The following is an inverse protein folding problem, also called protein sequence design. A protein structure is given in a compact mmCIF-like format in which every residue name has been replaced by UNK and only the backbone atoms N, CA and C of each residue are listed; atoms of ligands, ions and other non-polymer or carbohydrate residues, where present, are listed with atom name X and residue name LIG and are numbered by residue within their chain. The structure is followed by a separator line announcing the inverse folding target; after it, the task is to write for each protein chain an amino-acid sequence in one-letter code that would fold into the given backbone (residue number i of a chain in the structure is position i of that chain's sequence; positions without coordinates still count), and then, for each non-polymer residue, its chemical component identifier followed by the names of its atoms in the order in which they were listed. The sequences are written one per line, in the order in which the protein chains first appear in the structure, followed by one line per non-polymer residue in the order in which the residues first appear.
data_IF_331904856919
#
_entry.id   IF_331904856919
#
_cell.length_a   1.000
_cell.length_b   1.000
_cell.length_c   1.000
_cell.angle_alpha   90.00
_cell.angle_beta   90.00
_cell.angle_gamma   90.00
#
_symmetry.space_group_name_H-M   'P 1'
#
loop_
_entity.id
_entity.type
_entity.pdbx_description
1 polymer ?
#
# COMPACT_ATOMS: atom_id res chain seq x y z
N UNK A 1 26.83 -30.53 48.61
CA UNK A 1 27.91 -30.34 49.41
C UNK A 1 29.19 -29.46 48.09
N UNK A 2 29.88 -28.78 49.10
CA UNK A 2 30.32 -27.94 48.41
C UNK A 2 32.07 -28.35 47.86
N UNK A 3 31.98 -28.18 46.52
CA UNK A 3 33.32 -28.53 45.95
C UNK A 3 34.62 -26.94 45.67
N UNK A 4 35.66 -27.29 45.75
CA UNK A 4 36.95 -26.27 46.13
C UNK A 4 37.31 -25.88 44.60
N UNK A 5 37.49 -24.62 44.63
CA UNK A 5 38.78 -24.23 43.98
C UNK A 5 39.40 -24.60 43.09
N UNK A 6 39.53 -23.31 41.82
CA UNK A 6 41.22 -22.81 41.25
C UNK A 6 42.05 -23.82 40.40
N UNK A 7 42.05 -23.00 39.35
CA UNK A 7 43.56 -22.47 39.04
C UNK A 7 42.96 -21.55 37.44
N UNK A 8 43.56 -19.99 37.52
CA UNK A 8 44.39 -19.47 36.67
C UNK A 8 44.99 -19.88 35.64
N UNK A 9 45.17 -19.80 34.68
CA UNK A 9 46.33 -19.35 33.36
C UNK A 9 45.60 -18.23 32.70
N UNK A 10 46.81 -17.21 32.87
CA UNK A 10 47.17 -15.92 32.12
C UNK A 10 48.17 -16.86 31.00
N UNK A 11 47.64 -16.34 29.14
CA UNK A 11 48.63 -15.66 28.30
C UNK A 11 47.83 -14.94 27.12
N UNK A 12 48.84 -13.71 26.94
CA UNK A 12 48.56 -12.80 26.48
C UNK A 12 49.30 -13.17 24.87
N UNK A 13 49.24 -12.61 23.45
CA UNK A 13 50.22 -12.45 22.87
C UNK A 13 49.42 -11.70 21.61
N UNK A 14 50.08 -10.36 21.28
CA UNK A 14 49.25 -9.27 19.87
C UNK A 14 49.78 -10.16 18.73
N UNK A 15 49.01 -9.66 17.68
CA UNK A 15 49.55 -8.89 16.54
C UNK A 15 49.01 -8.08 15.52
N UNK A 16 49.32 -6.56 15.33
CA UNK A 16 48.64 -5.93 14.27
C UNK A 16 49.10 -6.10 12.70
N UNK A 17 48.36 -6.00 11.65
CA UNK A 17 48.95 -5.98 10.12
C UNK A 17 47.92 -4.88 9.83
N UNK A 18 48.50 -3.61 9.70
CA UNK A 18 47.88 -2.47 8.88
C UNK A 18 48.39 -2.67 7.03
N UNK A 19 47.05 -2.49 6.60
CA UNK A 19 47.02 -2.48 5.37
C UNK A 19 46.59 -1.62 4.49
N UNK A 20 47.60 -0.31 4.29
CA UNK A 20 47.34 0.62 3.37
C UNK A 20 46.42 1.12 2.44
N UNK A 21 46.23 2.63 2.48
CA UNK A 21 45.63 3.38 1.74
C UNK A 21 46.20 3.90 0.44
N UNK A 22 45.96 3.84 -0.34
CA UNK A 22 46.93 4.22 -1.67
C UNK A 22 45.94 5.48 -2.17
N UNK A 23 46.14 6.57 -1.82
CA UNK A 23 45.96 7.78 -2.28
C UNK A 23 46.74 8.33 -3.81
N UNK A 24 46.47 7.78 -5.20
CA UNK A 24 47.17 8.81 -6.31
C UNK A 24 46.46 9.37 -6.80
N UNK A 25 46.81 10.67 -7.32
CA UNK A 25 46.05 11.68 -7.39
C UNK A 25 46.11 12.09 -9.34
N UNK A 26 45.21 12.89 -9.93
CA UNK A 26 45.08 13.46 -10.77
C UNK A 26 45.83 13.15 -12.15
N UNK A 27 45.32 12.90 -13.26
CA UNK A 27 45.50 14.07 -14.38
C UNK A 27 44.52 13.77 -15.77
N UNK A 28 43.77 14.68 -15.92
CA UNK A 28 43.37 15.24 -17.33
C UNK A 28 42.88 14.06 -18.19
N UNK A 29 41.49 14.30 -18.84
CA UNK A 29 40.92 14.16 -20.10
C UNK A 29 41.25 12.99 -21.49
N UNK A 30 40.66 12.27 -21.72
CA UNK A 30 39.97 12.70 -23.41
C UNK A 30 38.69 11.78 -23.28
N UNK A 31 37.55 12.34 -24.02
CA UNK A 31 36.64 11.83 -24.46
C UNK A 31 36.89 10.54 -25.60
N UNK A 32 35.93 9.91 -25.47
CA UNK A 32 35.72 8.76 -26.06
C UNK A 32 33.79 8.95 -26.46
N UNK A 33 33.52 9.45 -27.78
CA UNK A 33 32.23 8.97 -28.06
C UNK A 33 31.78 7.41 -28.14
N UNK A 34 30.42 7.28 -28.08
CA UNK A 34 30.08 6.68 -29.03
C UNK A 34 28.44 7.45 -29.19
N UNK A 35 28.55 8.03 -30.63
CA UNK A 35 27.69 7.22 -31.08
C UNK A 35 25.69 8.13 -31.15
N UNK A 36 25.37 8.89 -32.07
CA UNK A 36 23.82 9.57 -32.29
C UNK A 36 22.96 8.23 -32.56
N UNK A 37 21.90 8.28 -31.62
CA UNK A 37 20.76 7.82 -31.39
C UNK A 37 20.07 8.68 -32.08
N UNK A 38 19.03 9.06 -32.80
CA UNK A 38 18.15 9.23 -33.92
C UNK A 38 17.57 10.29 -32.74
N UNK A 39 17.00 11.91 -33.73
CA UNK A 39 15.73 12.03 -32.86
C UNK A 39 14.65 11.89 -33.36
N UNK A 40 14.01 11.62 -32.23
CA UNK A 40 11.97 11.30 -32.51
C UNK A 40 11.56 12.57 -32.44
N UNK A 41 10.91 12.91 -33.47
CA UNK A 41 10.37 14.08 -34.10
C UNK A 41 8.97 13.93 -32.93
N UNK A 42 8.82 15.00 -32.17
CA UNK A 42 7.32 15.15 -31.61
C UNK A 42 6.44 15.65 -32.16
N UNK A 43 6.01 14.68 -32.96
CA UNK A 43 4.51 14.85 -33.58
C UNK A 43 3.57 15.34 -32.48
N UNK A 44 3.06 16.83 -32.64
CA UNK A 44 2.53 17.18 -32.03
C UNK A 44 0.98 17.07 -32.61
N UNK A 45 0.12 16.32 -32.09
CA UNK A 45 -1.04 15.70 -32.32
C UNK A 45 -2.42 16.73 -31.75
N UNK A 46 -2.62 17.76 -32.64
CA UNK A 46 -3.79 18.39 -32.73
C UNK A 46 -5.38 18.18 -32.45
N UNK A 47 -5.91 17.71 -31.95
CA UNK A 47 -6.14 17.21 -31.46
C UNK A 47 -8.24 18.29 -31.71
N UNK A 48 -8.78 17.95 -33.11
CA UNK A 48 -9.68 18.56 -34.08
C UNK A 48 -10.92 18.62 -32.92
N UNK A 49 -11.91 19.39 -32.36
CA UNK A 49 -13.04 18.99 -31.77
C UNK A 49 -13.61 19.84 -32.72
N UNK A 50 -15.02 19.09 -33.51
CA UNK A 50 -15.95 19.63 -33.79
C UNK A 50 -17.05 20.47 -33.43
N UNK A 51 -17.74 21.56 -32.95
CA UNK A 51 -19.05 21.76 -32.14
C UNK A 51 -20.06 21.76 -33.25
N UNK A 52 -20.90 21.19 -33.23
CA UNK A 52 -22.08 21.32 -34.19
C UNK A 52 -23.34 21.77 -33.03
N UNK A 53 -23.50 23.25 -33.62
CA UNK A 53 -24.67 23.95 -33.11
C UNK A 53 -26.12 23.82 -33.25
N UNK A 54 -26.86 23.95 -32.80
CA UNK A 54 -28.31 23.99 -33.20
C UNK A 54 -29.32 24.29 -31.43
N UNK A 55 -29.28 25.34 -31.14
CA UNK A 55 -30.41 26.55 -31.74
C UNK A 55 -31.74 26.49 -31.11
N UNK A 56 -32.20 26.63 -29.93
CA UNK A 56 -33.57 27.60 -29.84
C UNK A 56 -35.07 26.79 -29.77
N UNK A 57 -35.39 26.45 -28.86
CA UNK A 57 -37.30 27.07 -28.40
C UNK A 57 -37.56 26.63 -27.53
N UNK A 58 -38.80 27.72 -27.16
CA UNK A 58 -39.43 27.90 -25.92
C UNK A 58 -40.35 27.08 -25.39
N UNK A 59 -40.60 27.01 -24.08
CA UNK A 59 -42.15 26.44 -22.94
C UNK A 59 -42.99 25.54 -24.11
N UNK A 60 -43.66 24.51 -23.74
CA UNK A 60 -45.14 24.22 -22.71
C UNK A 60 -45.36 23.38 -21.80
N UNK A 61 -46.23 23.54 -20.89
CA UNK A 61 -46.73 22.58 -19.64
C UNK A 61 -47.85 21.10 -20.10
N UNK A 62 -46.89 20.34 -19.11
CA UNK A 62 -48.18 19.41 -18.75
C UNK A 62 -49.27 18.61 -19.22
N UNK A 63 -49.71 17.09 -18.92
CA UNK A 63 -49.33 16.58 -17.20
C UNK A 63 -48.80 15.11 -17.80
N UNK A 64 -48.56 14.52 -16.31
CA UNK A 64 -48.65 12.70 -15.93
C UNK A 64 -49.09 12.11 -16.59
N UNK A 65 -48.98 10.60 -16.51
CA UNK A 65 -49.55 9.66 -16.49
C UNK A 65 -48.61 8.33 -15.45
N UNK A 66 -49.30 7.86 -14.17
CA UNK A 66 -48.76 7.18 -13.34
C UNK A 66 -47.89 6.47 -13.89
N UNK A 67 -46.99 6.15 -13.51
CA UNK A 67 -45.97 5.20 -13.34
C UNK A 67 -45.73 4.46 -11.72
N UNK A 68 -46.55 3.54 -11.41
CA UNK A 68 -46.38 2.98 -10.36
C UNK A 68 -45.48 1.71 -10.91
N UNK A 69 -44.36 2.21 -10.32
CA UNK A 69 -42.99 1.56 -10.41
C UNK A 69 -42.93 0.84 -9.19
N UNK A 70 -43.75 0.05 -8.98
CA UNK A 70 -43.73 -1.33 -7.84
C UNK A 70 -42.27 -2.20 -8.00
N UNK A 71 -41.09 -1.53 -7.97
CA UNK A 71 -40.09 -2.39 -8.06
C UNK A 71 -39.78 -2.93 -6.67
N UNK A 72 -40.64 -3.50 -6.14
CA UNK A 72 -39.61 -4.63 -4.78
C UNK A 72 -39.15 -5.29 -5.60
N UNK A 73 -37.74 -4.91 -5.77
CA UNK A 73 -36.69 -6.01 -6.04
C UNK A 73 -35.39 -5.76 -4.65
N UNK A 74 -35.35 -6.87 -4.09
CA UNK A 74 -34.34 -7.06 -3.31
C UNK A 74 -33.34 -6.63 -3.16
N UNK A 75 -33.16 -5.54 -3.38
CA UNK A 75 -31.39 -4.84 -3.32
C UNK A 75 -30.45 -5.08 -2.42
N UNK A 76 -29.56 -5.45 -2.92
CA UNK A 76 -27.91 -5.70 -1.54
C UNK A 76 -28.41 -4.19 -0.96
N UNK A 77 -28.73 -4.58 0.20
CA UNK A 77 -28.95 -3.53 1.33
C UNK A 77 -26.83 -2.99 1.51
N UNK A 78 -26.46 -3.13 0.76
CA UNK A 78 -24.92 -3.35 1.22
C UNK A 78 -25.04 -1.39 0.87
N UNK A 79 -23.83 -0.72 1.42
CA UNK A 79 -23.86 0.76 1.32
C UNK A 79 -23.18 0.77 -0.47
N UNK A 80 -23.52 2.04 -1.02
CA UNK A 80 -23.49 2.69 -2.17
C UNK A 80 -21.12 2.45 -1.53
N UNK A 81 -20.42 2.30 -2.68
CA UNK A 81 -18.87 2.47 -2.88
C UNK A 81 -18.78 3.67 -1.64
N UNK A 82 -18.63 4.64 -2.00
CA UNK A 82 -18.56 5.85 -1.65
C UNK A 82 -19.08 5.65 0.12
N UNK A 83 -19.69 5.64 0.40
CA UNK A 83 -20.51 5.60 1.59
C UNK A 83 -19.64 4.20 2.52
N UNK A 84 -19.49 3.15 1.89
CA UNK A 84 -18.29 2.12 2.70
C UNK A 84 -16.95 2.50 2.88
N UNK A 85 -16.45 3.56 2.01
CA UNK A 85 -15.16 4.43 1.80
C UNK A 85 -14.96 5.04 2.90
N UNK A 86 -16.19 5.94 2.57
CA UNK A 86 -16.40 6.88 3.87
C UNK A 86 -16.03 6.56 5.44
N UNK A 87 -16.67 5.30 5.77
CA UNK A 87 -17.04 5.09 6.77
C UNK A 87 -15.16 4.31 7.14
N UNK A 88 -14.67 3.65 6.31
CA UNK A 88 -13.36 2.62 6.09
C UNK A 88 -12.28 3.88 6.49
N UNK A 89 -12.43 5.22 5.81
CA UNK A 89 -11.58 6.03 6.02
C UNK A 89 -11.52 6.83 7.17
N UNK A 90 -13.34 7.12 7.64
CA UNK A 90 -13.10 7.59 9.26
C UNK A 90 -12.69 6.88 10.31
N UNK A 91 -12.64 5.27 10.37
CA UNK A 91 -12.16 4.47 10.91
C UNK A 91 -10.91 4.45 11.19
N UNK A 92 -10.18 4.17 9.70
CA UNK A 92 -8.58 5.16 10.31
C UNK A 92 -7.90 6.04 10.33
N UNK A 93 -8.77 7.13 9.96
CA UNK A 93 -8.79 8.60 11.05
C UNK A 93 -8.28 8.52 12.75
N UNK A 94 -9.27 7.64 13.22
CA UNK A 94 -9.58 7.21 14.95
C UNK A 94 -8.17 6.29 15.11
N UNK A 95 -7.64 5.45 14.12
CA UNK A 95 -6.59 4.62 14.75
C UNK A 95 -5.10 5.63 15.03
N UNK A 96 -4.91 4.83 16.24
CA UNK A 96 -3.27 5.13 16.38
C UNK A 96 -2.31 5.29 15.17
N UNK A 97 -1.42 6.07 15.06
CA UNK A 97 -1.04 5.97 13.83
C UNK A 97 -1.21 7.18 12.68
N UNK A 98 -2.24 7.15 12.73
CA UNK A 98 -2.73 8.47 11.83
C UNK A 98 -2.21 10.07 12.29
N UNK A 99 -1.26 10.23 11.71
CA UNK A 99 -0.42 11.44 11.41
C UNK A 99 -1.78 12.62 11.68
N UNK A 100 -2.87 12.51 11.28
CA UNK A 100 -3.85 13.48 11.41
C UNK A 100 -4.18 14.06 10.57
N UNK A 101 -3.08 13.68 9.12
CA UNK A 101 -3.19 14.41 7.56
C UNK A 101 -4.31 13.88 6.88
N UNK A 102 -5.11 13.03 7.26
CA UNK A 102 -6.37 12.15 6.55
C UNK A 102 -5.52 11.17 5.90
N UNK A 103 -6.56 10.10 5.49
CA UNK A 103 -6.14 9.48 4.03
C UNK A 103 -6.85 9.23 3.21
N UNK A 104 -6.65 8.56 1.67
CA UNK A 104 -7.44 8.50 0.44
C UNK A 104 -6.58 6.87 0.08
N UNK A 105 -8.22 6.74 -0.86
CA UNK A 105 -8.18 5.55 -1.01
C UNK A 105 -7.81 5.38 -2.35
N UNK A 106 -6.89 4.17 -2.95
CA UNK A 106 -6.62 4.50 -3.64
C UNK A 106 -7.32 3.59 -5.09
N UNK A 107 -6.66 3.22 -6.32
CA UNK A 107 -7.36 2.69 -7.78
C UNK A 107 -6.58 1.32 -7.39
N UNK A 108 -5.87 1.29 -6.33
CA UNK A 108 -5.77 -0.56 -6.17
C UNK A 108 -6.83 -1.21 -4.99
N UNK A 109 -7.84 -1.39 -5.81
CA UNK A 109 -9.35 -2.36 -4.97
C UNK A 109 -9.31 -3.38 -5.92
N UNK A 110 -10.23 -4.12 -4.92
CA UNK A 110 -11.14 -5.41 -5.61
C UNK A 110 -12.56 -5.31 -5.32
N UNK A 111 -12.99 -3.83 -4.49
CA UNK A 111 -14.54 -3.61 -3.63
C UNK A 111 -15.69 -4.06 -4.53
N UNK A 112 -16.15 -4.81 -3.99
CA UNK A 112 -18.00 -5.23 -4.96
C UNK A 112 -18.36 -5.84 -3.66
N UNK A 113 -19.54 -6.20 -4.00
CA UNK A 113 -21.07 -5.93 -2.99
C UNK A 113 -21.55 -7.38 -3.37
N UNK A 114 -20.81 -7.88 -4.05
CA UNK A 114 -21.29 -9.83 -4.37
C UNK A 114 -20.37 -10.72 -3.43
N UNK A 115 -18.81 -10.60 -3.64
CA UNK A 115 -17.41 -11.25 -3.20
C UNK A 115 -17.60 -11.40 -1.28
N UNK A 116 -17.06 -12.42 -0.63
CA UNK A 116 -17.34 -12.60 0.16
C UNK A 116 -16.15 -11.89 1.17
N UNK A 117 -15.55 -11.52 0.35
CA UNK A 117 -14.14 -10.56 0.85
C UNK A 117 -13.10 -10.01 0.09
N UNK A 118 -13.64 -8.27 0.20
CA UNK A 118 -12.62 -7.66 -0.95
C UNK A 118 -11.99 -6.32 -0.20
N UNK A 119 -10.85 -6.31 -1.26
CA UNK A 119 -10.33 -5.08 0.03
C UNK A 119 -10.15 -3.85 -1.31
N UNK A 120 -9.82 -2.54 -0.26
CA UNK A 120 -9.22 -1.32 -1.07
C UNK A 120 -8.09 -0.76 -0.42
N UNK A 121 -7.04 -0.08 -0.68
CA UNK A 121 -5.65 -0.01 -0.40
C UNK A 121 -6.14 1.82 -0.37
N UNK A 122 -5.20 2.66 0.99
CA UNK A 122 -5.29 3.78 1.09
C UNK A 122 -4.19 4.06 1.36
N UNK A 123 -3.81 5.46 1.07
CA UNK A 123 -2.49 6.19 1.16
C UNK A 123 -2.59 6.87 2.82
N UNK A 124 -1.90 7.38 2.96
CA UNK A 124 -1.60 8.50 4.05
C UNK A 124 -1.30 9.82 3.57
N UNK A 125 -2.02 10.74 3.35
CA UNK A 125 -1.93 12.20 3.01
C UNK A 125 -0.95 13.11 3.44
N UNK A 126 0.14 14.01 2.72
CA UNK A 126 1.35 14.95 3.27
C UNK A 126 2.04 13.66 4.01
N UNK A 127 2.55 12.62 3.36
CA UNK A 127 3.64 11.94 3.81
C UNK A 127 5.19 12.87 3.64
N UNK A 128 5.55 13.25 4.61
CA UNK A 128 7.07 13.93 4.12
C UNK A 128 8.22 13.44 4.17
N UNK A 129 8.31 11.84 4.55
CA UNK A 129 9.46 11.00 4.63
C UNK A 129 8.99 9.68 4.25
N UNK A 130 10.07 9.09 3.22
CA UNK A 130 10.06 7.82 1.94
C UNK A 130 9.45 6.88 2.54
N UNK A 131 8.89 6.03 3.48
CA UNK A 131 7.94 5.52 4.02
C UNK A 131 6.48 5.33 4.13
N UNK A 132 5.70 5.69 2.94
CA UNK A 132 4.24 5.72 2.80
C UNK A 132 3.87 5.16 3.87
N UNK A 133 3.16 5.24 4.44
CA UNK A 133 2.29 4.43 5.43
C UNK A 133 1.01 4.23 4.64
N UNK A 134 0.82 2.59 4.20
CA UNK A 134 -0.01 2.56 3.59
C UNK A 134 -0.86 1.59 4.35
N UNK A 135 -2.60 1.59 4.09
CA UNK A 135 -3.51 0.79 4.43
C UNK A 135 -4.37 -0.56 3.68
N UNK A 136 -4.62 -1.32 4.21
CA UNK A 136 -5.68 -2.17 3.95
C UNK A 136 -6.87 -1.89 4.52
N UNK A 137 -8.09 -1.71 3.77
CA UNK A 137 -9.16 -1.90 4.20
C UNK A 137 -9.95 -2.95 3.41
N UNK A 138 -10.95 -3.78 4.33
CA UNK A 138 -11.45 -5.14 3.90
C UNK A 138 -12.89 -5.28 4.05
N UNK A 139 -13.93 -5.45 3.26
CA UNK A 139 -15.06 -5.63 3.07
C UNK A 139 -15.43 -6.45 2.53
N UNK A 140 -16.96 -7.04 3.66
CA UNK A 140 -17.42 -8.29 2.77
C UNK A 140 -18.67 -7.82 2.43
N UNK A 141 -19.12 -8.35 1.23
CA UNK A 141 -20.00 -7.46 0.42
C UNK A 141 -20.84 -6.78 0.60
N UNK A 142 -19.05 -5.64 -0.09
CA UNK A 142 -19.42 -3.88 0.44
C UNK A 142 -19.23 -3.32 1.56
N UNK A 143 -19.50 -4.05 2.39
CA UNK A 143 -19.71 -3.39 3.67
C UNK A 143 -18.31 -3.40 4.66
N UNK A 144 -18.24 -2.29 5.15
CA UNK A 144 -16.62 -2.25 5.52
C UNK A 144 -16.17 -3.06 6.75
N UNK A 145 -15.38 -3.90 7.46
CA UNK A 145 -15.21 -4.59 8.12
C UNK A 145 -14.25 -4.44 9.32
N UNK A 146 -12.92 -3.77 8.55
CA UNK A 146 -11.73 -3.51 9.52
C UNK A 146 -10.75 -3.27 8.48
N UNK A 147 -9.81 -3.02 9.05
CA UNK A 147 -8.57 -2.30 8.76
C UNK A 147 -7.33 -3.33 8.68
N UNK A 148 -6.97 -4.41 7.90
CA UNK A 148 -5.86 -5.47 7.97
C UNK A 148 -4.85 -4.80 8.72
N UNK A 149 -4.89 -5.33 10.35
CA UNK A 149 -3.24 -4.86 11.00
C UNK A 149 -2.86 -3.92 11.31
N UNK A 150 -3.91 -2.73 10.78
CA UNK A 150 -3.46 -1.05 11.09
C UNK A 150 -2.44 -0.97 10.08
N UNK A 151 -2.58 0.85 10.05
CA UNK A 151 -1.53 1.84 9.26
C UNK A 151 -0.15 1.14 9.06
N UNK A 152 1.00 0.70 8.38
CA UNK A 152 2.06 0.52 8.13
C UNK A 152 2.28 0.20 6.96
N UNK A 153 3.72 -0.40 6.57
CA UNK A 153 4.54 -0.69 5.39
C UNK A 153 4.04 -1.68 4.34
N UNK A 154 3.17 -1.68 3.74
CA UNK A 154 2.59 -2.67 2.84
C UNK A 154 3.85 -2.70 1.03
N UNK A 155 4.35 -3.91 1.32
CA UNK A 155 4.56 -4.57 0.11
C UNK A 155 3.71 -4.38 -1.14
N UNK A 156 2.69 -5.32 -0.59
CA UNK A 156 1.62 -5.83 -2.14
C UNK A 156 0.55 -6.00 -0.99
N UNK A 157 -0.77 -6.22 -1.50
CA UNK A 157 -1.94 -6.59 -1.46
C UNK A 157 -2.40 -7.19 -2.48
N UNK A 158 -2.74 -8.37 -2.42
CA UNK A 158 -4.00 -9.15 -3.34
C UNK A 158 -5.35 -9.75 -3.05
N UNK A 159 -6.19 -10.07 -3.98
CA UNK A 159 -7.37 -10.50 -3.11
C UNK A 159 -8.36 -10.99 -4.30
N UNK A 160 -9.45 -12.54 -4.20
CA UNK A 160 -8.97 -13.09 -5.32
C UNK A 160 -10.98 -13.20 -5.03
N UNK A 161 -11.77 -12.23 -4.30
CA UNK A 161 -12.87 -12.11 -4.05
C UNK A 161 -13.32 -13.09 -3.03
N UNK A 162 -12.44 -13.96 -2.30
CA UNK A 162 -12.87 -14.52 -1.32
C UNK A 162 -11.52 -14.58 0.27
N UNK A 163 -10.55 -14.47 -0.53
CA UNK A 163 -9.07 -14.40 0.89
C UNK A 163 -8.73 -12.70 0.60
N UNK A 164 -8.11 -12.26 1.13
CA UNK A 164 -7.36 -10.90 0.87
C UNK A 164 -6.22 -11.21 1.70
N UNK A 165 -4.67 -11.55 0.62
CA UNK A 165 -3.24 -11.18 1.21
C UNK A 165 -2.32 -10.26 0.91
N UNK A 166 -2.11 -9.80 2.00
CA UNK A 166 -1.44 -8.71 2.70
C UNK A 166 0.20 -9.28 3.12
N UNK A 167 0.68 -8.59 1.80
CA UNK A 167 2.22 -8.91 2.35
C UNK A 167 2.43 -7.33 2.83
N UNK A 168 2.77 -7.62 4.13
CA UNK A 168 3.51 -6.07 5.35
C UNK A 168 4.79 -6.42 4.88
N UNK A 169 5.67 -5.07 5.26
CA UNK A 169 6.92 -5.06 4.86
C UNK A 169 7.75 -5.56 6.84
N UNK A 170 8.73 -6.81 6.61
CA UNK A 170 9.35 -7.25 7.24
C UNK A 170 10.82 -6.62 8.03
N UNK A 171 10.50 -4.68 8.63
CA UNK A 171 11.36 -4.28 9.00
C UNK A 171 12.81 -5.17 9.82
N UNK A 172 12.20 -5.47 11.22
CA UNK A 172 13.19 -6.61 11.59
C UNK A 172 13.62 -7.49 10.56
N UNK A 173 12.98 -8.41 9.75
CA UNK A 173 14.04 -9.14 9.24
C UNK A 173 15.02 -8.89 8.23
N UNK A 174 14.40 -7.55 7.76
CA UNK A 174 15.82 -6.59 6.93
C UNK A 174 17.09 -6.26 7.81
N UNK A 175 16.59 -5.49 8.90
CA UNK A 175 17.69 -5.52 9.88
C UNK A 175 18.30 -6.70 9.99
N UNK A 176 17.72 -7.43 10.26
CA UNK A 176 18.40 -8.72 11.02
C UNK A 176 19.57 -9.27 9.96
N UNK A 177 19.03 -9.58 9.00
CA UNK A 177 19.85 -9.54 7.43
C UNK A 177 20.99 -8.79 7.06
N UNK A 178 20.83 -7.53 7.77
CA UNK A 178 21.62 -6.07 7.07
C UNK A 178 21.05 -5.80 5.77
N UNK A 179 19.75 -6.05 5.59
CA UNK A 179 19.11 -5.64 4.13
C UNK A 179 19.19 -4.09 4.09
N UNK A 180 18.81 -3.46 3.02
CA UNK A 180 18.58 -2.10 2.58
C UNK A 180 17.26 -1.67 2.22
N UNK A 181 16.91 -0.46 2.45
CA UNK A 181 15.45 -0.48 2.15
C UNK A 181 15.00 -0.39 1.20
N UNK A 182 15.64 -0.41 0.10
CA UNK A 182 16.11 -0.20 -1.58
C UNK A 182 15.56 -1.40 -2.18
N UNK A 183 15.58 -2.63 -1.11
CA UNK A 183 15.34 -4.19 -1.37
C UNK A 183 14.05 -4.41 -0.56
N UNK A 184 13.06 -3.83 0.05
CA UNK A 184 11.85 -3.91 0.46
C UNK A 184 11.35 -5.03 0.58
N UNK A 185 11.10 -5.03 -1.26
CA UNK A 185 10.10 -6.06 -1.82
C UNK A 185 10.97 -7.45 -1.75
N UNK A 186 12.22 -7.65 -0.99
CA UNK A 186 12.36 -8.93 -0.16
C UNK A 186 11.73 -9.36 0.55
N UNK A 187 11.77 -8.83 1.62
CA UNK A 187 11.29 -8.69 2.95
C UNK A 187 9.55 -9.09 3.11
N UNK A 188 9.01 -9.85 2.81
CA UNK A 188 7.63 -10.33 3.20
C UNK A 188 7.34 -10.95 4.47
N UNK A 189 5.93 -10.52 4.66
CA UNK A 189 4.89 -11.04 5.56
C UNK A 189 3.64 -11.22 4.96
N UNK A 190 3.42 -12.36 4.87
CA UNK A 190 2.30 -12.73 4.13
C UNK A 190 1.26 -12.98 5.24
N UNK A 191 0.13 -11.60 5.33
CA UNK A 191 -1.01 -12.43 6.02
C UNK A 191 -2.18 -12.29 5.15
N UNK A 192 -2.71 -13.90 5.50
CA UNK A 192 -4.04 -13.87 4.52
C UNK A 192 -5.26 -13.12 5.71
N UNK A 193 -6.52 -13.03 5.38
CA UNK A 193 -7.95 -12.93 5.78
C UNK A 193 -8.83 -13.36 5.04
N UNK A 194 -9.38 -13.37 5.98
CA UNK A 194 -10.94 -14.13 5.31
C UNK A 194 -12.18 -14.33 6.12
N UNK A 195 -13.47 -14.40 5.23
CA UNK A 195 -14.93 -14.40 6.18
C UNK A 195 -14.32 -15.92 6.79
N UNK A 196 -15.36 -15.90 8.14
CA UNK A 196 -15.13 -17.33 9.29
C UNK A 196 -16.82 -17.65 9.35
N UNK A 197 -17.48 -16.68 8.75
CA UNK A 197 -19.15 -16.72 8.92
C UNK A 197 -19.49 -15.70 9.74
N UNK A 198 -18.62 -15.15 10.42
CA UNK A 198 -19.05 -13.85 11.55
C UNK A 198 -18.00 -12.89 11.41
N UNK A 199 -16.82 -12.99 11.25
CA UNK A 199 -15.75 -11.99 11.27
C UNK A 199 -14.94 -12.01 10.32
N UNK A 200 -13.75 -11.35 10.54
CA UNK A 200 -12.31 -11.85 9.96
C UNK A 200 -11.54 -12.24 10.47
N UNK A 201 -11.09 -13.66 9.65
CA UNK A 201 -10.26 -14.44 10.38
C UNK A 201 -8.87 -13.86 9.97
N UNK A 202 -8.03 -14.17 10.39
CA UNK A 202 -6.40 -13.52 10.16
C UNK A 202 -5.09 -14.96 10.34
N UNK A 203 -4.98 -15.13 8.74
CA UNK A 203 -3.75 -16.27 9.13
C UNK A 203 -2.52 -15.49 8.77
N UNK A 204 -1.78 -15.76 9.86
CA UNK A 204 0.22 -15.57 9.92
C UNK A 204 0.35 -14.24 10.70
N UNK A 205 1.99 -13.81 11.04
CA UNK A 205 1.98 -12.47 12.11
C UNK A 205 2.26 -11.40 11.25
N UNK A 206 1.96 -10.39 11.80
CA UNK A 206 1.84 -8.82 11.19
C UNK A 206 3.00 -8.89 11.96
N UNK A 207 4.19 -8.33 11.16
CA UNK A 207 5.42 -8.18 11.55
C UNK A 207 5.25 -6.45 12.32
N UNK A 208 5.73 -6.64 14.03
CA UNK A 208 5.94 -5.69 14.67
C UNK A 208 7.22 -4.38 14.34
N UNK A 209 6.77 -3.44 14.03
CA UNK A 209 7.67 -2.15 14.27
C UNK A 209 8.06 -2.16 15.26
N UNK A 210 9.22 -2.76 16.00
CA UNK A 210 9.99 -2.64 17.28
C UNK A 210 10.39 -1.04 17.33
N UNK A 211 9.71 -0.42 18.26
CA UNK A 211 10.11 0.76 18.51
C UNK A 211 11.35 1.10 18.99
N UNK A 212 12.15 2.24 18.47
CA UNK A 212 13.43 2.64 18.57
C UNK A 212 13.20 3.71 19.82
#
# INVERSE_FOLDING_TARGET
MSGRSVRRGSMLVSAAVAGVVALSGCSTDEAAAPTSAPQVDEETTTITTTTTVEDDSESADTPNPDVDDNDTDGGSSAPPQEEAFEEAVADLNSMEGGNGSGWTVTDNTNWDTTSELTFASAVQNEITHSTTSGAVLLFHKGEYVGTAGGPQTINSVEGDGKTVTVNFFDVNKMIEDGGAFAFKDQYNAPVTYSWDGAEVAQEGEIPKAEGN
#
